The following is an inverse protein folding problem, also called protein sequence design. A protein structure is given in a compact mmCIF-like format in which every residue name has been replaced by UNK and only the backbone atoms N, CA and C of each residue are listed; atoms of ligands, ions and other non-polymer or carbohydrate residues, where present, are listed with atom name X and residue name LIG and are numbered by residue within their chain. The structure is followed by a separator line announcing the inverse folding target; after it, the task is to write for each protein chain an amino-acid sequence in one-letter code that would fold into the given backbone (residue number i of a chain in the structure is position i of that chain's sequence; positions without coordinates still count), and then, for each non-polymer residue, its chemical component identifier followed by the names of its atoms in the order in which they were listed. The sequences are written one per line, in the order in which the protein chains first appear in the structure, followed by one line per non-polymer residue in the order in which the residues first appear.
data_IF_757256699436
#
_entry.id   IF_757256699436
#
_cell.length_a   1.000
_cell.length_b   1.000
_cell.length_c   1.000
_cell.angle_alpha   90.00
_cell.angle_beta   90.00
_cell.angle_gamma   90.00
#
_symmetry.space_group_name_H-M   'P 1'
#
loop_
_entity.id
_entity.type
_entity.pdbx_description
1 polymer ?
#
# COMPACT_ATOMS: atom_id res chain seq x y z
N UNK A 1 54.47 -31.03 -61.03
CA UNK A 1 52.82 -30.70 -61.13
C UNK A 1 52.69 -30.82 -59.71
N UNK A 2 52.51 -29.37 -59.50
CA UNK A 2 51.54 -28.62 -58.18
C UNK A 2 50.94 -27.66 -58.83
N UNK A 3 49.45 -28.12 -59.07
CA UNK A 3 48.00 -27.43 -59.25
C UNK A 3 47.04 -28.36 -58.08
N UNK A 4 46.02 -27.81 -57.87
CA UNK A 4 45.02 -28.00 -56.67
C UNK A 4 44.99 -28.21 -55.76
N UNK A 5 45.07 -27.23 -54.85
CA UNK A 5 44.56 -27.15 -53.51
C UNK A 5 43.95 -25.66 -52.86
N UNK A 6 43.59 -24.76 -53.68
CA UNK A 6 43.42 -23.30 -54.30
C UNK A 6 41.56 -23.04 -54.37
N UNK A 7 41.24 -23.75 -54.37
CA UNK A 7 39.43 -23.24 -55.10
C UNK A 7 38.09 -23.65 -54.26
N UNK A 8 38.86 -24.19 -53.03
CA UNK A 8 37.38 -24.64 -52.46
C UNK A 8 37.27 -23.96 -51.03
N UNK A 9 37.54 -23.19 -51.11
CA UNK A 9 37.30 -22.08 -49.92
C UNK A 9 36.47 -20.72 -49.56
N UNK A 10 36.37 -20.11 -51.14
CA UNK A 10 35.31 -19.17 -51.11
C UNK A 10 33.50 -19.59 -51.71
N UNK A 11 33.25 -20.71 -51.17
CA UNK A 11 31.81 -20.41 -51.51
C UNK A 11 31.05 -20.71 -50.59
N UNK A 12 31.31 -20.62 -49.14
CA UNK A 12 30.48 -20.55 -48.20
C UNK A 12 30.30 -19.70 -46.90
N UNK A 13 30.16 -18.55 -47.85
CA UNK A 13 29.90 -16.75 -46.71
C UNK A 13 28.96 -16.57 -47.55
N UNK A 14 28.02 -17.44 -48.54
CA UNK A 14 27.14 -16.26 -49.23
C UNK A 14 25.55 -16.38 -48.54
N UNK A 15 25.46 -16.45 -47.15
CA UNK A 15 24.41 -16.52 -46.24
C UNK A 15 23.80 -15.05 -46.20
N UNK A 16 22.58 -14.89 -46.76
CA UNK A 16 21.71 -13.87 -46.93
C UNK A 16 21.22 -13.64 -45.64
N UNK A 17 21.82 -12.64 -45.27
CA UNK A 17 21.13 -11.76 -43.42
C UNK A 17 20.14 -11.42 -44.11
N UNK A 18 18.53 -11.95 -43.75
CA UNK A 18 17.25 -11.52 -44.31
C UNK A 18 17.46 -10.34 -43.02
N UNK A 19 16.95 -9.02 -43.15
CA UNK A 19 16.99 -7.64 -42.41
C UNK A 19 16.19 -8.53 -41.31
N UNK A 20 16.26 -8.22 -39.70
CA UNK A 20 15.60 -8.32 -38.68
C UNK A 20 14.18 -7.73 -38.71
N UNK A 21 13.43 -8.41 -38.59
CA UNK A 21 11.88 -8.46 -38.68
C UNK A 21 11.81 -6.72 -37.88
N UNK A 22 10.61 -5.53 -38.05
CA UNK A 22 10.52 -4.71 -37.38
C UNK A 22 10.64 -4.84 -36.35
N UNK A 23 10.76 -4.97 -35.28
CA UNK A 23 10.89 -5.02 -33.85
C UNK A 23 9.30 -4.12 -33.64
N UNK A 24 7.82 -5.09 -33.32
CA UNK A 24 7.33 -4.88 -32.52
C UNK A 24 6.97 -3.50 -31.82
N UNK A 25 6.37 -2.21 -31.85
CA UNK A 25 6.90 -1.54 -31.37
C UNK A 25 6.09 -2.03 -29.60
N UNK A 26 6.72 -1.58 -28.21
CA UNK A 26 6.13 -2.71 -27.43
C UNK A 26 4.38 -2.11 -27.55
N UNK A 27 3.70 -2.61 -27.35
CA UNK A 27 2.23 -2.04 -27.45
C UNK A 27 1.94 -1.82 -26.17
N UNK A 28 2.44 -0.32 -25.22
CA UNK A 28 1.93 0.24 -24.24
C UNK A 28 0.61 -0.58 -24.11
N UNK A 29 0.69 -1.35 -22.92
CA UNK A 29 -0.70 -1.94 -22.29
C UNK A 29 -1.17 -0.01 -21.95
N UNK A 30 -2.02 0.13 -21.99
CA UNK A 30 -2.72 1.02 -21.32
C UNK A 30 -2.46 0.40 -19.76
N UNK A 31 -1.84 0.72 -19.15
CA UNK A 31 -2.03 0.03 -17.77
C UNK A 31 -3.54 0.81 -17.34
N UNK A 32 -4.40 -0.18 -17.40
CA UNK A 32 -5.73 -0.24 -17.21
C UNK A 32 -6.05 0.47 -15.74
N UNK A 33 -5.41 1.43 -15.30
CA UNK A 33 -5.08 2.23 -14.30
C UNK A 33 -5.40 3.82 -14.59
N UNK A 34 -6.85 3.98 -13.77
CA UNK A 34 -6.74 5.51 -13.78
C UNK A 34 -7.30 6.61 -12.60
N UNK A 35 -6.30 7.51 -12.60
CA UNK A 35 -6.92 8.64 -11.35
C UNK A 35 -8.40 8.93 -11.39
N UNK A 36 -9.21 8.13 -9.95
CA UNK A 36 -10.33 8.78 -9.70
C UNK A 36 -10.14 10.07 -8.03
N UNK A 37 -11.11 11.05 -8.88
CA UNK A 37 -11.53 11.93 -7.58
C UNK A 37 -11.53 11.13 -6.19
N UNK A 38 -10.86 11.97 -5.09
CA UNK A 38 -11.34 11.58 -4.20
C UNK A 38 -12.54 12.76 -3.26
N UNK A 39 -12.95 12.02 -3.20
CA UNK A 39 -13.93 12.95 -2.20
C UNK A 39 -14.02 12.75 -0.74
N UNK A 40 -13.61 14.25 -0.38
CA UNK A 40 -13.11 13.91 1.54
C UNK A 40 -14.69 14.36 1.99
N UNK A 41 -15.04 13.49 2.76
CA UNK A 41 -16.45 13.73 3.79
C UNK A 41 -15.84 14.38 4.99
N UNK A 42 -16.35 15.55 5.22
CA UNK A 42 -16.34 16.05 6.31
C UNK A 42 -16.22 14.98 7.77
N UNK A 43 -15.72 14.52 8.71
CA UNK A 43 -16.23 13.92 10.02
C UNK A 43 -15.62 14.03 11.29
N UNK A 44 -17.36 14.35 11.46
CA UNK A 44 -17.70 15.27 13.34
C UNK A 44 -17.60 14.52 13.97
N UNK A 45 -16.21 13.42 14.75
CA UNK A 45 -16.41 12.41 15.57
C UNK A 45 -15.30 12.88 16.32
N UNK A 46 -15.25 12.76 17.70
CA UNK A 46 -14.24 12.90 18.52
C UNK A 46 -13.39 12.17 18.52
N UNK A 47 -13.97 10.90 18.24
CA UNK A 47 -13.41 9.20 18.57
C UNK A 47 -12.71 8.91 16.92
N UNK A 48 -12.94 9.69 16.24
CA UNK A 48 -11.95 9.32 15.16
C UNK A 48 -11.16 8.54 14.39
N UNK A 49 -9.98 8.76 15.33
CA UNK A 49 -8.65 7.83 15.59
C UNK A 49 -8.85 6.55 15.69
N UNK A 50 -9.90 6.12 17.10
CA UNK A 50 -10.60 5.13 16.93
C UNK A 50 -10.89 4.25 15.90
N UNK A 51 -11.88 4.81 15.29
CA UNK A 51 -12.63 4.40 14.00
C UNK A 51 -12.00 4.25 12.42
N UNK A 52 -10.82 5.51 12.46
CA UNK A 52 -9.72 5.10 11.79
C UNK A 52 -8.85 3.36 11.96
N UNK A 53 -8.61 3.04 13.08
CA UNK A 53 -7.74 2.04 13.66
C UNK A 53 -8.85 0.96 13.38
N UNK A 54 -10.57 1.02 13.43
CA UNK A 54 -10.75 -0.52 13.24
C UNK A 54 -11.52 -0.22 11.74
N UNK A 55 -11.37 0.87 10.60
CA UNK A 55 -12.04 1.13 9.66
C UNK A 55 -10.59 0.12 8.74
N UNK A 56 -8.95 0.49 9.48
CA UNK A 56 -8.30 -0.46 8.80
C UNK A 56 -7.90 -1.69 9.36
N UNK A 57 -8.38 -2.23 10.66
CA UNK A 57 -8.36 -3.50 10.42
C UNK A 57 -9.77 -4.11 10.06
N UNK A 58 -10.39 -3.53 9.87
CA UNK A 58 -11.48 -4.16 9.08
C UNK A 58 -11.05 -4.34 7.02
N UNK A 59 -10.28 -2.89 7.22
CA UNK A 59 -9.84 -3.25 5.78
C UNK A 59 -8.85 -4.38 5.27
N UNK A 60 -8.21 -4.89 6.05
CA UNK A 60 -6.68 -5.50 5.91
C UNK A 60 -7.50 -7.26 5.46
N UNK A 61 -8.93 -7.24 6.67
CA UNK A 61 -9.58 -8.51 7.16
C UNK A 61 -10.10 -8.83 5.79
N UNK A 62 -10.90 -7.85 5.31
CA UNK A 62 -11.91 -8.23 4.38
C UNK A 62 -11.39 -8.19 2.73
N UNK A 63 -9.89 -7.00 2.43
CA UNK A 63 -9.66 -7.07 1.67
C UNK A 63 -8.91 -8.08 0.53
N UNK A 64 -8.69 -8.21 -0.46
CA UNK A 64 -8.25 -9.07 -1.44
C UNK A 64 -6.50 -9.21 -1.30
N UNK A 65 -5.61 -10.08 -1.65
CA UNK A 65 -4.81 -10.39 -1.22
C UNK A 65 -3.56 -9.88 -0.61
N UNK A 66 -3.91 -9.39 0.84
CA UNK A 66 -3.31 -8.97 1.78
C UNK A 66 -2.29 -10.25 2.65
N UNK A 67 -1.69 -10.21 3.06
CA UNK A 67 -0.72 -11.38 3.54
C UNK A 67 0.19 -11.26 5.29
N UNK A 68 -0.95 -10.04 6.04
CA UNK A 68 -0.95 -9.70 7.72
C UNK A 68 -1.97 -10.41 8.30
N UNK A 69 -1.33 -11.20 9.18
CA UNK A 69 -2.10 -11.61 10.34
C UNK A 69 -2.50 -11.11 11.66
N UNK A 70 -1.92 -10.20 11.64
CA UNK A 70 -2.56 -9.03 12.88
C UNK A 70 -3.67 -8.36 13.11
N UNK A 71 -4.37 -7.89 11.97
CA UNK A 71 -5.75 -7.57 11.39
C UNK A 71 -6.87 -8.65 12.09
N UNK A 72 -6.56 -10.05 11.75
CA UNK A 72 -7.44 -11.33 12.51
C UNK A 72 -7.46 -10.97 13.98
N UNK A 73 -6.17 -11.16 14.14
CA UNK A 73 -6.40 -11.34 15.64
C UNK A 73 -6.89 -10.06 16.37
N UNK A 74 -6.34 -8.72 16.44
CA UNK A 74 -6.95 -7.25 16.35
C UNK A 74 -8.47 -7.75 16.48
N UNK A 75 -9.23 -7.86 15.46
CA UNK A 75 -10.79 -8.05 14.99
C UNK A 75 -11.41 -8.99 16.00
N UNK A 76 -11.34 -10.48 16.18
CA UNK A 76 -11.49 -11.55 17.16
C UNK A 76 -11.29 -11.10 18.83
N UNK A 77 -10.08 -11.22 18.66
CA UNK A 77 -9.76 -11.36 20.58
C UNK A 77 -9.09 -10.07 21.39
N UNK A 78 -9.30 -8.59 20.23
CA UNK A 78 -9.09 -7.47 21.17
C UNK A 78 -10.39 -6.51 21.43
N UNK A 79 -10.60 -5.82 21.56
CA UNK A 79 -11.78 -4.20 21.89
C UNK A 79 -10.97 -3.68 21.80
N UNK A 80 -11.26 -2.85 20.67
CA UNK A 80 -10.64 -1.03 20.68
C UNK A 80 -11.42 -0.28 21.67
N UNK A 81 -10.26 0.68 22.11
CA UNK A 81 -10.76 1.35 23.36
C UNK A 81 -10.41 2.56 23.45
N UNK A 82 -9.05 3.50 22.81
CA UNK A 82 -9.01 4.78 22.66
C UNK A 82 -8.04 4.96 22.24
N UNK A 83 -7.14 6.56 21.56
CA UNK A 83 -6.25 6.55 20.33
C UNK A 83 -5.40 7.36 21.65
N UNK A 84 -4.30 6.84 21.98
CA UNK A 84 -2.99 7.60 22.66
C UNK A 84 -2.53 8.80 22.56
N UNK A 85 -2.34 9.93 23.17
CA UNK A 85 -2.43 11.19 23.02
C UNK A 85 -0.62 10.85 22.44
N UNK A 86 -0.55 12.01 21.50
CA UNK A 86 0.72 12.19 20.69
C UNK A 86 0.45 14.31 20.51
N UNK A 87 1.74 14.24 20.89
CA UNK A 87 2.01 15.82 20.51
C UNK A 87 2.71 16.32 18.85
N UNK A 88 2.92 14.88 17.97
CA UNK A 88 3.62 14.54 16.88
C UNK A 88 1.97 14.63 15.95
N UNK A 89 1.68 16.07 15.22
CA UNK A 89 0.51 16.04 14.17
C UNK A 89 0.60 14.42 13.06
N UNK A 90 1.49 14.42 13.02
CA UNK A 90 2.27 13.54 11.88
C UNK A 90 2.10 11.80 12.37
N UNK A 91 1.29 11.60 13.38
CA UNK A 91 1.44 9.90 14.22
C UNK A 91 0.48 9.80 15.14
N UNK A 92 -0.36 8.76 14.53
CA UNK A 92 -1.35 8.32 15.44
C UNK A 92 -1.41 7.03 16.15
N UNK A 93 -2.05 6.64 16.95
CA UNK A 93 -2.42 4.85 17.71
C UNK A 93 -3.10 4.92 18.02
N UNK A 94 -3.92 4.24 17.23
CA UNK A 94 -5.56 3.36 17.80
C UNK A 94 -4.88 2.26 19.09
N UNK A 95 -5.29 2.35 20.15
CA UNK A 95 -5.08 0.99 21.17
C UNK A 95 -6.17 -0.02 21.24
N UNK A 96 -5.96 -1.24 21.35
CA UNK A 96 -6.98 -2.28 21.60
C UNK A 96 -6.70 -3.33 22.94
N UNK A 97 -7.51 -3.84 24.23
CA UNK A 97 -7.20 -4.46 24.91
C UNK A 97 -7.96 -5.97 24.57
N UNK A 98 -6.77 -6.46 25.13
CA UNK A 98 -7.11 -8.08 25.34
C UNK A 98 -7.80 -8.20 26.44
N UNK A 99 -9.32 -9.33 26.87
CA UNK A 99 -9.39 -9.77 28.17
C UNK A 99 -8.25 -10.13 29.04
N UNK A 100 -7.54 -10.73 28.39
CA UNK A 100 -6.58 -11.52 29.32
C UNK A 100 -4.99 -10.62 29.96
N UNK A 101 -5.17 -9.42 29.57
CA UNK A 101 -4.32 -8.00 29.69
C UNK A 101 -3.20 -7.75 29.07
N UNK A 102 -3.52 -8.30 27.84
CA UNK A 102 -2.32 -7.59 26.69
C UNK A 102 -2.69 -6.93 26.26
N UNK A 103 -2.18 -6.06 25.42
CA UNK A 103 -2.51 -4.75 24.64
C UNK A 103 -2.42 -5.04 22.66
N UNK A 104 -3.07 -4.73 22.07
CA UNK A 104 -2.74 -4.36 20.47
C UNK A 104 -2.86 -3.34 20.35
N UNK A 105 -2.06 -2.59 18.66
CA UNK A 105 -2.56 -1.57 18.61
C UNK A 105 -2.44 -1.35 16.47
N UNK A 106 -2.87 -0.12 16.43
CA UNK A 106 -3.24 0.36 15.14
C UNK A 106 -2.21 1.46 14.71
N UNK A 107 -1.09 1.55 14.74
CA UNK A 107 -0.11 2.71 14.35
C UNK A 107 0.19 3.48 12.80
N UNK A 108 -0.64 4.79 13.15
CA UNK A 108 -0.34 5.24 11.52
C UNK A 108 0.30 6.75 11.46
N UNK A 109 1.59 6.71 10.50
CA UNK A 109 2.46 7.20 10.58
C UNK A 109 2.37 8.20 9.03
N UNK A 110 2.35 9.72 8.90
CA UNK A 110 2.28 10.03 7.87
C UNK A 110 2.67 11.60 7.77
N UNK A 111 3.86 11.62 6.95
CA UNK A 111 5.04 12.70 6.81
C UNK A 111 4.57 13.39 6.23
N UNK A 112 5.43 14.89 6.63
CA UNK A 112 4.71 15.96 6.21
C UNK A 112 5.39 15.89 4.41
N UNK A 113 4.25 16.51 3.89
CA UNK A 113 4.36 16.37 2.10
C UNK A 113 3.41 15.17 1.66
N UNK A 114 3.05 14.41 2.52
CA UNK A 114 2.17 13.36 1.69
C UNK A 114 1.40 13.71 0.99
N UNK A 115 0.90 13.02 0.41
CA UNK A 115 0.18 12.69 -0.72
C UNK A 115 -1.27 11.37 -0.65
N UNK A 116 -2.16 11.73 -0.81
CA UNK A 116 -2.95 10.70 -1.03
C UNK A 116 -3.77 10.53 -2.29
N UNK A 117 -4.17 9.77 -3.15
CA UNK A 117 -4.41 9.35 -4.50
C UNK A 117 -5.36 8.23 -4.10
N UNK A 118 -6.54 8.77 -5.11
CA UNK A 118 -7.29 7.34 -5.52
C UNK A 118 -6.87 7.00 -7.20
N UNK A 119 -7.20 5.37 -6.79
CA UNK A 119 -6.74 4.61 -8.64
C UNK A 119 -8.18 3.68 -8.52
N UNK A 120 -8.88 3.63 -9.68
CA UNK A 120 -8.99 2.25 -10.37
C UNK A 120 -8.16 1.58 -11.65
N UNK A 121 -8.36 0.47 -10.94
CA UNK A 121 -7.61 -0.46 -12.05
C UNK A 121 -8.23 -1.68 -12.26
N UNK A 122 -7.73 -2.16 -13.63
CA UNK A 122 -8.65 -3.58 -14.02
C UNK A 122 -7.53 -4.41 -13.67
N UNK A 123 -7.70 -5.67 -12.58
CA UNK A 123 -7.01 -6.05 -12.43
C UNK A 123 -7.49 -7.63 -12.30
N UNK A 124 -6.84 -8.54 -12.72
CA UNK A 124 -7.19 -9.96 -13.43
C UNK A 124 -8.85 -10.08 -13.66
N UNK A 125 -9.28 -9.17 -14.87
CA UNK A 125 -10.23 -9.14 -15.38
C UNK A 125 -11.41 -8.75 -14.40
N UNK A 126 -11.53 -8.38 -13.21
CA UNK A 126 -12.29 -7.49 -12.06
C UNK A 126 -12.00 -5.72 -12.25
N UNK A 127 -12.66 -4.97 -11.64
CA UNK A 127 -12.15 -3.36 -11.58
C UNK A 127 -11.66 -3.56 -9.66
N UNK A 128 -10.57 -2.89 -9.61
CA UNK A 128 -10.93 -2.81 -8.54
C UNK A 128 -10.34 -1.40 -8.28
N UNK A 129 -10.00 -1.12 -7.02
CA UNK A 129 -9.42 0.52 -6.54
C UNK A 129 -8.49 0.42 -5.23
N UNK A 130 -7.67 1.43 -5.54
CA UNK A 130 -6.34 1.66 -4.97
C UNK A 130 -6.21 2.70 -4.59
N UNK A 131 -5.95 2.62 -2.78
CA UNK A 131 -5.57 4.01 -2.00
C UNK A 131 -4.06 4.36 -2.27
N UNK A 132 -3.20 4.55 -2.62
CA UNK A 132 -1.87 4.91 -2.45
C UNK A 132 -1.67 6.14 -1.51
N UNK A 133 -0.85 5.71 -0.65
CA UNK A 133 -0.16 6.88 0.30
C UNK A 133 1.43 7.03 0.49
N UNK A 134 1.79 7.95 -0.34
CA UNK A 134 3.18 8.56 -0.31
C UNK A 134 3.85 8.84 0.95
N UNK A 135 4.75 8.38 1.26
CA UNK A 135 5.55 8.80 3.04
C UNK A 135 4.54 8.13 3.95
N UNK A 136 3.63 7.40 4.25
CA UNK A 136 2.62 6.82 4.69
C UNK A 136 2.94 5.50 5.84
N UNK A 137 2.84 5.52 6.67
CA UNK A 137 3.03 3.66 6.76
C UNK A 137 1.72 3.43 8.18
N UNK A 138 1.50 2.30 7.97
CA UNK A 138 0.20 1.29 8.81
C UNK A 138 1.29 0.22 9.49
N UNK A 139 0.90 0.65 10.72
CA UNK A 139 1.61 -0.90 11.49
C UNK A 139 0.55 -1.53 12.43
N UNK A 140 0.54 -2.52 12.22
CA UNK A 140 -0.69 -3.03 13.39
C UNK A 140 0.44 -3.77 14.78
N UNK A 141 0.09 -3.96 15.98
CA UNK A 141 0.58 -4.56 16.95
C UNK A 141 -0.16 -5.52 17.82
N UNK A 142 -0.06 -7.01 17.78
CA UNK A 142 -0.73 -7.68 19.05
C UNK A 142 0.17 -8.00 20.12
N UNK A 143 -0.35 -8.27 21.39
CA UNK A 143 0.46 -9.45 22.13
C UNK A 143 1.24 -8.63 22.63
N UNK A 144 1.72 -7.23 23.46
CA UNK A 144 2.31 -6.18 23.88
C UNK A 144 1.63 -6.73 25.47
N UNK A 145 2.83 -6.13 26.29
CA UNK A 145 2.63 -6.27 27.11
C UNK A 145 1.87 -5.04 28.34
N UNK A 146 1.87 -4.10 27.81
CA UNK A 146 1.69 -2.53 27.71
C UNK A 146 1.51 -1.74 26.56
N UNK A 147 0.31 -0.82 26.98
CA UNK A 147 0.66 0.15 25.65
C UNK A 147 1.37 0.94 25.17
N UNK A 148 2.28 1.48 24.18
CA UNK A 148 3.54 2.22 23.95
C UNK A 148 3.43 3.56 24.97
N UNK A 149 4.00 4.16 25.21
CA UNK A 149 3.95 5.49 26.32
C UNK A 149 4.92 6.83 24.47
N UNK A 150 4.29 7.45 24.71
CA UNK A 150 4.41 8.67 24.23
C UNK A 150 5.59 9.67 25.11
N UNK A 151 6.81 9.82 24.93
CA UNK A 151 8.24 10.16 25.57
C UNK A 151 8.85 11.20 24.70
N UNK A 152 8.82 12.46 25.09
CA UNK A 152 9.50 13.66 24.31
C UNK A 152 9.18 13.43 22.75
N UNK A 153 9.69 12.50 21.84
CA UNK A 153 9.09 12.94 20.79
C UNK A 153 9.21 11.60 19.80
N UNK A 154 9.17 10.40 20.56
CA UNK A 154 8.55 9.46 20.33
C UNK A 154 8.15 8.01 20.94
N UNK A 155 7.70 6.92 20.68
CA UNK A 155 6.88 5.82 20.74
C UNK A 155 7.93 5.12 21.52
N UNK A 156 8.13 4.71 23.49
CA UNK A 156 8.75 3.97 24.13
C UNK A 156 7.45 2.71 24.42
N UNK A 157 8.48 1.57 23.74
CA UNK A 157 7.91 0.49 24.27
C UNK A 157 8.27 -0.31 25.25
N UNK A 158 7.61 -1.40 25.76
CA UNK A 158 7.52 -2.13 27.08
C UNK A 158 8.53 -3.08 26.69
N UNK A 159 9.15 -3.50 27.42
CA UNK A 159 10.08 -4.84 27.60
C UNK A 159 9.25 -6.02 26.75
N UNK A 160 8.57 -6.04 26.66
CA UNK A 160 7.12 -7.07 25.70
C UNK A 160 6.74 -6.23 24.71
N UNK A 161 6.82 -5.81 23.66
CA UNK A 161 6.46 -4.55 22.37
C UNK A 161 5.58 -5.46 21.68
N UNK A 162 5.63 -6.42 21.94
CA UNK A 162 4.53 -7.40 20.91
C UNK A 162 4.89 -7.91 19.58
N UNK A 163 4.31 -8.47 18.61
CA UNK A 163 4.65 -8.66 16.95
C UNK A 163 3.81 -7.52 16.57
N UNK A 164 4.91 -7.05 15.76
CA UNK A 164 4.64 -6.03 14.71
C UNK A 164 4.44 -6.49 13.09
N UNK A 165 3.89 -6.35 12.59
CA UNK A 165 3.32 -6.25 11.15
C UNK A 165 2.95 -4.56 10.27
N UNK A 166 4.05 -4.56 9.36
CA UNK A 166 3.46 -3.73 8.92
C UNK A 166 3.25 -3.43 7.17
N UNK A 167 2.38 -2.63 6.44
CA UNK A 167 2.21 -1.85 5.45
C UNK A 167 3.51 -0.99 4.65
N UNK A 168 4.70 -1.78 3.70
CA UNK A 168 6.25 -1.13 3.19
C UNK A 168 7.22 -1.20 3.61
N UNK A 169 7.78 -2.40 4.69
CA UNK A 169 8.87 -2.10 4.71
C UNK A 169 9.36 -3.43 5.86
N UNK A 170 8.57 -4.75 5.33
CA UNK A 170 9.49 -6.15 6.27
C UNK A 170 9.66 -7.29 5.28
N UNK A 171 10.30 -7.07 4.73
CA UNK A 171 11.30 -8.64 3.98
C UNK A 171 10.31 -9.37 3.07
N UNK A 172 9.15 -9.00 2.75
CA UNK A 172 8.00 -9.69 1.77
C UNK A 172 6.92 -8.67 1.70
N UNK A 173 6.17 -8.46 0.40
CA UNK A 173 5.22 -8.02 -0.23
C UNK A 173 3.84 -8.19 0.76
N UNK A 174 3.46 -6.80 1.16
CA UNK A 174 2.13 -6.79 1.94
C UNK A 174 1.27 -7.25 0.93
N UNK A 175 1.29 -7.83 -0.44
CA UNK A 175 0.45 -8.78 -1.21
C UNK A 175 0.69 -9.82 -1.41
N UNK A 176 0.24 -11.04 -1.42
CA UNK A 176 -0.06 -12.75 -1.61
C UNK A 176 1.36 -12.70 -3.01
N UNK A 177 1.85 -13.55 -2.86
CA UNK A 177 2.50 -13.84 -4.24
C UNK A 177 1.77 -14.09 -5.64
N UNK A 178 2.64 -13.41 -6.80
CA UNK A 178 1.63 -13.61 -7.97
C UNK A 178 0.50 -12.67 -7.95
N UNK A 179 0.13 -11.99 -6.71
CA UNK A 179 -0.81 -11.01 -7.38
C UNK A 179 -1.28 -10.22 -7.69
N UNK A 180 -0.16 -9.54 -8.45
CA UNK A 180 0.55 -8.48 -8.84
C UNK A 180 0.02 -7.15 -8.38
N UNK A 181 -0.08 -7.43 -7.49
CA UNK A 181 0.22 -6.07 -6.84
C UNK A 181 1.78 -5.70 -5.62
N UNK A 182 1.91 -4.56 -5.54
CA UNK A 182 1.31 -3.25 -6.01
C UNK A 182 1.62 -3.11 -7.33
N UNK A 183 2.43 -3.85 -8.05
CA UNK A 183 2.69 -3.48 -9.35
C UNK A 183 2.15 -3.43 -10.74
N UNK A 184 1.03 -3.62 -10.64
CA UNK A 184 0.07 -3.29 -11.21
C UNK A 184 -0.49 -1.97 -11.34
N UNK A 185 -0.20 -1.17 -10.73
CA UNK A 185 -0.15 0.11 -10.45
C UNK A 185 1.14 1.16 -11.37
N UNK A 186 1.68 0.32 -11.54
CA UNK A 186 2.92 0.51 -12.52
C UNK A 186 3.38 2.05 -11.83
N UNK A 187 3.33 3.18 -12.77
CA UNK A 187 4.18 4.54 -12.18
C UNK A 187 3.52 5.40 -10.89
N UNK A 188 2.06 4.39 -10.93
CA UNK A 188 1.05 5.63 -9.45
C UNK A 188 1.96 5.32 -8.40
N UNK A 189 2.85 4.31 -8.00
CA UNK A 189 3.22 3.44 -6.84
C UNK A 189 4.59 3.00 -6.76
N UNK A 190 5.52 3.41 -5.74
CA UNK A 190 6.75 3.64 -5.57
C UNK A 190 6.84 2.17 -4.77
N UNK A 191 8.56 1.82 -4.49
CA UNK A 191 8.98 1.19 -3.55
C UNK A 191 8.94 1.71 -1.86
N UNK A 192 8.09 1.29 -0.80
CA UNK A 192 8.08 1.76 0.34
C UNK A 192 6.68 2.84 0.43
N UNK A 193 5.72 2.75 -0.30
CA UNK A 193 4.20 3.81 -0.63
C UNK A 193 3.51 2.47 0.13
N UNK A 194 2.35 3.23 1.02
CA UNK A 194 1.19 2.04 1.54
C UNK A 194 0.29 2.49 0.68
N UNK A 195 0.02 1.43 -0.32
CA UNK A 195 -0.91 0.90 -0.70
C UNK A 195 -2.18 0.25 -0.50
N UNK A 196 -3.55 0.90 -0.40
CA UNK A 196 -4.97 0.01 0.14
C UNK A 196 -5.71 -0.46 -1.42
N UNK A 197 -5.81 -1.64 -1.42
CA UNK A 197 -6.45 -2.16 -2.72
C UNK A 197 -7.65 -2.68 -2.00
N UNK A 198 -8.67 -2.08 -2.57
CA UNK A 198 -10.08 -2.87 -2.17
C UNK A 198 -11.06 -3.28 -3.85
N UNK A 199 -12.15 -3.89 -3.48
CA UNK A 199 -12.83 -3.91 -4.83
C UNK A 199 -14.19 -2.91 -4.32
N UNK A 200 -14.27 -2.50 -2.71
CA UNK A 200 -15.00 -1.22 -2.84
C UNK A 200 -14.54 -0.42 -2.55
N UNK A 201 -15.10 0.84 -3.51
CA UNK A 201 -14.50 2.29 -3.25
C UNK A 201 -15.32 3.02 -2.48
N UNK A 202 -15.88 2.24 -1.39
CA UNK A 202 -16.82 3.24 -0.29
C UNK A 202 -15.73 3.19 0.56
N UNK A 203 -15.51 2.10 0.94
CA UNK A 203 -14.59 1.45 2.10
C UNK A 203 -13.39 2.23 1.88
N UNK A 204 -12.73 2.32 0.76
CA UNK A 204 -11.43 3.26 0.14
C UNK A 204 -11.80 4.95 1.14
N UNK A 205 -13.09 5.00 0.36
CA UNK A 205 -13.37 6.83 0.70
C UNK A 205 -13.19 6.92 1.87
N UNK A 206 -14.22 6.37 2.85
CA UNK A 206 -14.16 6.17 4.55
C UNK A 206 -12.97 6.84 4.86
N UNK A 207 -12.20 5.34 5.00
CA UNK A 207 -10.67 5.26 5.20
C UNK A 207 -9.75 6.75 4.77
N UNK A 208 -9.79 7.56 3.33
CA UNK A 208 -9.44 8.19 3.46
C UNK A 208 -9.98 9.74 3.91
N UNK A 209 -11.25 9.82 4.40
CA UNK A 209 -11.67 11.00 5.04
C UNK A 209 -11.22 10.87 6.31
N UNK A 210 -11.24 9.66 7.00
CA UNK A 210 -10.62 9.53 8.14
C UNK A 210 -8.94 10.19 8.58
N UNK A 211 -8.16 9.53 7.86
CA UNK A 211 -6.96 10.12 7.31
C UNK A 211 -7.01 11.29 7.32
N UNK A 212 -7.50 11.77 6.22
CA UNK A 212 -7.72 13.62 6.13
C UNK A 212 -8.29 14.34 7.08
N UNK A 213 -9.05 13.67 8.05
CA UNK A 213 -9.36 14.40 9.55
C UNK A 213 -8.40 14.15 10.22
N UNK A 214 -7.82 12.76 10.63
CA UNK A 214 -6.78 12.99 11.49
C UNK A 214 -5.07 13.68 11.01
N UNK A 215 -4.97 13.39 9.82
CA UNK A 215 -3.71 14.07 9.42
C UNK A 215 -3.87 15.09 8.14
N UNK A 216 -4.01 16.45 9.03
CA UNK A 216 -4.59 18.04 7.99
C UNK A 216 -3.83 17.90 7.19
N UNK A 217 -2.41 17.85 7.35
CA UNK A 217 -1.33 18.01 6.03
C UNK A 217 -1.33 16.85 5.04
N UNK A 218 -2.03 16.04 4.93
CA UNK A 218 -2.48 15.14 4.41
C UNK A 218 -3.06 16.14 2.85
N UNK A 219 -2.16 15.69 1.81
CA UNK A 219 -2.66 16.36 0.74
C UNK A 219 -3.77 15.61 -0.21
N UNK A 220 -4.89 15.71 -0.80
CA UNK A 220 -5.35 15.25 -1.47
C UNK A 220 -5.52 16.30 -2.29
N UNK A 221 -5.00 15.61 -3.91
CA UNK A 221 -4.74 16.28 -5.41
C UNK A 221 -6.31 16.38 -6.15
N UNK A 222 -6.61 17.71 -6.32
CA UNK A 222 -7.59 17.75 -7.31
C UNK A 222 -7.35 17.07 -8.66
N UNK A 223 -8.22 15.85 -9.00
CA UNK A 223 -8.23 15.59 -10.12
C UNK A 223 -9.00 16.86 -10.84
N UNK A 224 -8.93 17.35 -12.21
CA UNK A 224 -10.25 17.86 -12.86
C UNK A 224 -10.26 16.78 -13.80
N UNK A 225 -12.08 16.27 -14.23
CA UNK A 225 -12.00 15.50 -15.04
C UNK A 225 -11.53 16.81 -16.17
N UNK A 226 -10.70 15.98 -17.10
CA UNK A 226 -10.34 17.17 -18.87
C UNK A 226 -11.94 17.13 -19.15
N UNK A 227 -11.91 18.58 -19.66
CA UNK A 227 -13.42 18.97 -20.31
C UNK A 227 -13.00 17.94 -21.85
N UNK A 228 -14.02 17.09 -22.14
CA UNK A 228 -13.49 16.65 -23.84
C UNK A 228 -14.49 17.76 -24.13
#
# INVERSE_FOLDING_TARGET
MKLRVAFLLTLLLGGCAAPPPPMSEPRQQELGVSPLPLSIVPVYDSRAEVQLGQALVQHYLSGPYYRISAPLLLSQQYQARYAADTSDPQRMLALFSHPQGHWGFVAVSVAQGSVMNLFELQHRNETGYALVLKRARICFNTGADQPPRWQGRSWVYASQPGQFECSGQTNGSLFQLGSGLPGALGPYAESGDTVLYSRDRESLQQIASLLKHQFRHLRVPQIRPDPL
#
